data_IF_457730808171
#
_entry.id   IF_457730808171
#
_cell.length_a   1.000
_cell.length_b   1.000
_cell.length_c   1.000
_cell.angle_alpha   90.00
_cell.angle_beta   90.00
_cell.angle_gamma   90.00
#
_symmetry.space_group_name_H-M   'P 1'
#
loop_
_entity.id
_entity.type
_entity.pdbx_description
1 polymer ?
#
# COMPACT_ATOMS: atom_id res chain seq x y z
N UNK A 1 -15.37 -33.01 29.51
CA UNK A 1 -16.69 -31.43 29.62
C UNK A 1 -17.88 -32.06 29.14
N UNK A 2 -18.58 -31.50 30.02
CA UNK A 2 -20.19 -31.91 30.17
C UNK A 2 -21.01 -31.42 28.29
N UNK A 3 -20.16 -30.18 27.98
CA UNK A 3 -20.69 -29.21 26.82
C UNK A 3 -20.46 -29.93 25.20
N UNK A 4 -21.12 -29.87 24.76
CA UNK A 4 -21.13 -30.06 23.37
C UNK A 4 -19.95 -29.05 22.52
N UNK A 5 -19.57 -29.97 21.24
CA UNK A 5 -19.29 -28.80 20.53
C UNK A 5 -19.65 -28.11 19.84
N UNK A 6 -20.99 -27.97 19.11
CA UNK A 6 -21.68 -26.44 19.55
C UNK A 6 -21.78 -25.68 20.69
N UNK A 7 -21.75 -26.00 21.55
CA UNK A 7 -22.09 -25.15 22.59
C UNK A 7 -20.69 -24.78 23.21
N UNK A 8 -19.41 -24.98 22.99
CA UNK A 8 -17.97 -24.80 22.93
C UNK A 8 -18.02 -23.84 21.58
N UNK A 9 -18.40 -24.06 20.27
CA UNK A 9 -18.75 -22.61 19.70
C UNK A 9 -19.02 -21.76 19.36
N UNK A 10 -20.25 -21.89 20.21
CA UNK A 10 -21.32 -20.48 21.01
C UNK A 10 -20.22 -19.86 21.66
N UNK A 11 -19.46 -19.97 22.43
CA UNK A 11 -18.85 -19.68 23.63
C UNK A 11 -17.56 -18.86 22.46
N UNK A 12 -16.98 -19.71 22.34
CA UNK A 12 -15.56 -19.11 20.70
C UNK A 12 -16.11 -18.14 19.99
N UNK A 13 -17.27 -18.48 19.37
CA UNK A 13 -17.54 -17.15 18.21
C UNK A 13 -17.72 -15.70 18.86
N UNK A 14 -18.24 -15.70 20.03
CA UNK A 14 -18.44 -14.53 21.15
C UNK A 14 -17.23 -13.43 21.15
N UNK A 15 -15.99 -14.58 21.40
CA UNK A 15 -15.03 -14.02 21.88
C UNK A 15 -13.73 -13.62 20.75
N UNK A 16 -14.46 -14.26 19.07
CA UNK A 16 -13.72 -14.20 17.98
C UNK A 16 -13.76 -13.00 16.94
N UNK A 17 -13.81 -12.22 16.10
CA UNK A 17 -13.38 -11.30 15.12
C UNK A 17 -12.48 -12.09 13.85
N UNK A 18 -13.03 -11.91 12.91
CA UNK A 18 -12.10 -12.48 12.12
C UNK A 18 -12.21 -11.28 10.81
N UNK A 19 -10.88 -10.77 10.48
CA UNK A 19 -10.43 -9.92 9.60
C UNK A 19 -9.45 -10.70 8.51
N UNK A 20 -9.98 -10.44 7.34
CA UNK A 20 -9.70 -10.88 6.12
C UNK A 20 -8.66 -9.81 5.30
N UNK A 21 -7.29 -10.53 4.57
CA UNK A 21 -6.54 -9.50 4.38
C UNK A 21 -6.20 -9.44 2.74
N UNK A 22 -6.61 -10.96 2.14
CA UNK A 22 -6.43 -11.44 0.66
C UNK A 22 -7.73 -11.18 0.06
N UNK A 23 -7.29 -10.57 -1.09
CA UNK A 23 -8.37 -10.48 -2.16
C UNK A 23 -8.52 -11.43 -3.39
N UNK A 24 -7.59 -12.24 -3.20
CA UNK A 24 -8.11 -13.19 -4.49
C UNK A 24 -8.01 -14.84 -3.25
N UNK A 25 -8.38 -15.87 -3.45
CA UNK A 25 -8.71 -17.35 -3.15
C UNK A 25 -7.57 -17.95 -2.99
N UNK A 26 -6.69 -17.98 -3.76
CA UNK A 26 -5.36 -18.73 -3.52
C UNK A 26 -4.56 -17.88 -2.89
N UNK A 27 -4.33 -16.59 -2.38
CA UNK A 27 -3.57 -16.48 -1.13
C UNK A 27 -4.64 -16.45 0.10
N UNK A 28 -5.36 -17.48 0.42
CA UNK A 28 -5.99 -18.04 1.42
C UNK A 28 -5.28 -19.14 1.85
N UNK A 29 -5.16 -19.40 3.06
CA UNK A 29 -4.28 -20.84 3.67
C UNK A 29 -5.17 -21.71 3.31
N UNK A 30 -4.74 -23.21 2.53
CA UNK A 30 -5.66 -24.61 2.34
C UNK A 30 -4.37 -25.25 2.60
N UNK A 31 -5.08 -26.90 3.04
CA UNK A 31 -4.44 -27.40 3.76
C UNK A 31 -5.15 -28.92 3.25
N UNK A 32 -4.07 -29.80 2.81
CA UNK A 32 -4.69 -31.59 2.16
C UNK A 32 -5.14 -31.96 3.81
N UNK A 33 -6.39 -32.98 3.55
CA UNK A 33 -7.03 -33.92 4.22
C UNK A 33 -5.74 -34.98 5.32
N UNK A 34 -4.85 -35.19 4.21
CA UNK A 34 -3.51 -35.98 4.71
C UNK A 34 -2.70 -35.24 5.52
N UNK A 35 -2.21 -33.96 5.72
CA UNK A 35 -1.41 -32.88 6.50
C UNK A 35 -2.05 -32.79 7.38
N UNK A 36 -3.41 -32.52 7.62
CA UNK A 36 -4.10 -32.50 8.64
C UNK A 36 -4.17 -33.65 9.59
N UNK A 37 -4.19 -35.07 8.88
CA UNK A 37 -4.25 -36.23 9.63
C UNK A 37 -3.19 -36.17 10.45
N UNK A 38 -1.68 -35.90 9.25
CA UNK A 38 -0.80 -36.28 10.60
C UNK A 38 -0.40 -35.45 11.46
N UNK A 39 -1.13 -34.42 11.60
CA UNK A 39 -1.21 -33.12 12.85
C UNK A 39 -1.92 -33.24 13.61
N UNK A 40 -3.43 -33.69 13.56
CA UNK A 40 -4.31 -34.22 14.86
C UNK A 40 -5.20 -35.62 14.96
N UNK A 41 -4.34 -36.13 15.61
CA UNK A 41 -5.13 -37.73 16.13
C UNK A 41 -6.27 -37.77 16.01
N UNK A 42 -6.98 -39.16 15.93
CA UNK A 42 -7.79 -39.46 16.44
C UNK A 42 -8.47 -39.37 17.74
N UNK A 43 -7.58 -39.30 18.38
CA UNK A 43 -7.93 -38.79 20.24
C UNK A 43 -8.15 -37.41 20.29
N UNK A 44 -7.60 -36.24 19.43
CA UNK A 44 -7.84 -35.20 19.73
C UNK A 44 -9.04 -35.00 18.66
N UNK A 45 -9.28 -35.22 18.06
CA UNK A 45 -10.57 -35.24 17.68
C UNK A 45 -12.00 -35.53 18.34
N UNK A 46 -11.72 -36.76 19.01
CA UNK A 46 -12.64 -37.49 19.54
C UNK A 46 -12.69 -36.64 21.16
N UNK A 47 -11.57 -36.20 21.22
CA UNK A 47 -11.84 -34.73 22.71
C UNK A 47 -12.75 -33.78 22.42
N UNK A 48 -12.60 -33.46 20.93
CA UNK A 48 -13.98 -32.29 20.55
C UNK A 48 -15.08 -32.59 20.61
N UNK A 49 -15.31 -34.03 20.30
CA UNK A 49 -16.97 -34.71 20.36
C UNK A 49 -17.46 -34.58 18.92
N UNK A 50 -15.98 -34.77 17.89
CA UNK A 50 -16.35 -34.79 16.28
C UNK A 50 -15.73 -36.37 16.12
N UNK A 51 -16.26 -36.42 15.09
CA UNK A 51 -15.85 -37.89 14.29
C UNK A 51 -14.97 -37.07 13.10
N UNK A 52 -14.19 -37.42 12.36
CA UNK A 52 -12.64 -36.97 11.36
C UNK A 52 -13.59 -36.67 10.34
N UNK A 53 -14.85 -36.45 9.91
CA UNK A 53 -15.53 -36.17 8.66
C UNK A 53 -16.30 -34.79 9.09
N UNK A 54 -17.01 -34.60 10.20
CA UNK A 54 -17.31 -33.67 11.23
C UNK A 54 -16.10 -32.56 11.15
N UNK A 55 -14.49 -32.78 11.62
CA UNK A 55 -13.43 -32.44 11.88
C UNK A 55 -13.44 -31.40 10.42
N UNK A 56 -12.97 -32.37 9.94
CA UNK A 56 -12.77 -31.79 8.12
C UNK A 56 -13.29 -30.75 7.56
N UNK A 57 -14.82 -30.97 7.68
CA UNK A 57 -15.83 -30.04 7.29
C UNK A 57 -15.94 -28.57 7.54
N UNK A 58 -15.28 -28.52 8.91
CA UNK A 58 -15.64 -26.77 9.69
C UNK A 58 -14.92 -25.96 8.87
N UNK A 59 -13.54 -26.61 7.57
CA UNK A 59 -12.57 -25.30 6.69
C UNK A 59 -13.06 -25.69 5.41
N UNK A 60 -14.27 -26.57 4.85
CA UNK A 60 -14.80 -26.71 3.91
C UNK A 60 -15.58 -25.42 3.46
N UNK A 61 -15.71 -25.07 1.94
CA UNK A 61 -16.78 -24.19 1.59
C UNK A 61 -18.01 -24.82 1.20
N UNK A 62 -17.77 -25.93 0.69
CA UNK A 62 -18.87 -26.91 1.05
C UNK A 62 -19.12 -28.13 1.93
N UNK A 63 -19.66 -28.17 3.09
CA UNK A 63 -19.71 -28.97 4.15
C UNK A 63 -19.45 -30.87 2.98
N UNK A 64 -20.20 -30.91 2.38
CA UNK A 64 -20.61 -32.25 1.56
C UNK A 64 -19.38 -32.66 0.59
N UNK A 65 -18.66 -31.68 -0.08
CA UNK A 65 -17.57 -31.90 -0.84
C UNK A 65 -16.39 -32.80 -0.28
N UNK A 66 -16.10 -34.36 0.16
CA UNK A 66 -15.59 -35.21 -0.17
C UNK A 66 -13.94 -34.84 0.08
N UNK A 67 -13.71 -33.74 -1.32
CA UNK A 67 -12.50 -34.11 -1.69
C UNK A 67 -11.70 -32.17 -1.42
N UNK A 68 -12.46 -31.65 -1.04
CA UNK A 68 -12.50 -29.82 -0.85
C UNK A 68 -11.48 -29.91 -0.04
N UNK A 69 -9.90 -29.01 -0.17
CA UNK A 69 -8.99 -28.72 1.29
C UNK A 69 -9.52 -28.07 1.67
N UNK A 70 -8.71 -27.85 3.48
CA UNK A 70 -9.71 -27.28 4.57
C UNK A 70 -8.78 -25.90 4.15
N UNK A 71 -10.08 -25.38 4.45
CA UNK A 71 -9.17 -23.78 4.21
C UNK A 71 -9.43 -23.18 5.59
N UNK A 72 -8.33 -22.26 6.34
CA UNK A 72 -8.46 -21.46 7.29
C UNK A 72 -9.94 -20.38 7.28
N UNK A 73 -9.94 -19.66 6.01
CA UNK A 73 -10.57 -18.70 5.97
C UNK A 73 -12.14 -19.42 6.35
N UNK A 74 -12.97 -20.58 5.95
CA UNK A 74 -13.84 -20.84 6.32
C UNK A 74 -13.93 -20.99 7.40
N UNK A 75 -13.20 -22.03 8.03
CA UNK A 75 -13.08 -22.16 9.42
C UNK A 75 -13.30 -21.00 10.33
N UNK A 76 -12.46 -19.98 10.14
CA UNK A 76 -12.60 -18.58 10.80
C UNK A 76 -13.72 -17.78 10.26
N UNK A 77 -14.76 -18.09 9.30
CA UNK A 77 -16.06 -17.41 8.87
C UNK A 77 -16.56 -18.10 9.97
N UNK A 78 -16.86 -19.60 9.99
CA UNK A 78 -17.83 -20.18 11.11
C UNK A 78 -17.17 -20.15 12.82
N UNK A 79 -16.65 -19.82 12.71
CA UNK A 79 -16.12 -19.77 14.25
C UNK A 79 -15.89 -18.52 14.90
N UNK A 80 -16.62 -17.72 14.30
CA UNK A 80 -16.36 -15.82 14.47
C UNK A 80 -17.88 -15.24 15.02
N UNK A 81 -17.95 -14.29 15.94
CA UNK A 81 -19.07 -13.82 15.18
C UNK A 81 -19.43 -12.39 14.29
N UNK A 82 -18.14 -12.11 14.00
CA UNK A 82 -18.03 -11.17 13.14
C UNK A 82 -16.73 -11.23 12.06
N UNK A 83 -16.80 -10.66 10.92
CA UNK A 83 -15.74 -10.67 9.86
C UNK A 83 -16.02 -9.67 8.98
N UNK A 84 -14.33 -9.05 8.92
CA UNK A 84 -14.72 -7.94 8.04
C UNK A 84 -12.90 -7.48 7.03
N UNK A 85 -13.58 -7.40 5.94
CA UNK A 85 -12.56 -6.66 5.00
C UNK A 85 -11.82 -5.47 6.00
N UNK A 86 -10.74 -4.89 4.73
CA UNK A 86 -9.67 -3.96 5.70
C UNK A 86 -9.63 -2.93 4.47
N UNK A 87 -10.59 -2.86 3.75
CA UNK A 87 -11.58 -1.42 3.10
C UNK A 87 -12.80 -1.63 2.90
N UNK A 88 -13.59 -0.51 2.35
CA UNK A 88 -14.90 -0.87 1.69
C UNK A 88 -14.75 -1.58 0.59
N UNK A 89 -14.04 -1.73 -0.62
CA UNK A 89 -14.38 -2.37 -1.95
C UNK A 89 -13.23 -4.02 -1.50
N UNK A 90 -12.34 -4.37 -0.44
CA UNK A 90 -12.74 -5.69 -0.06
C UNK A 90 -13.22 -6.15 0.82
N UNK A 91 -14.39 -5.50 1.33
CA UNK A 91 -15.52 -6.34 1.86
C UNK A 91 -16.19 -6.22 1.00
N UNK A 92 -16.37 -6.05 -0.34
CA UNK A 92 -17.53 -6.51 -1.39
C UNK A 92 -16.80 -7.52 -1.81
N UNK A 93 -15.64 -7.35 -2.38
CA UNK A 93 -14.73 -8.62 -3.06
C UNK A 93 -14.34 -9.79 -1.87
N UNK A 94 -14.39 -9.80 -0.82
CA UNK A 94 -14.56 -10.88 0.33
C UNK A 94 -15.89 -11.34 0.54
N UNK A 95 -16.94 -10.34 0.20
CA UNK A 95 -18.43 -11.10 -0.14
C UNK A 95 -18.86 -11.72 -1.54
N UNK A 96 -18.17 -11.57 -2.09
CA UNK A 96 -18.31 -12.53 -3.62
C UNK A 96 -17.54 -13.73 -3.43
N UNK A 97 -16.26 -13.64 -2.79
CA UNK A 97 -15.32 -14.84 -2.59
C UNK A 97 -16.34 -16.39 -1.99
N UNK A 98 -16.42 -15.69 -0.47
CA UNK A 98 -17.24 -16.76 -0.05
C UNK A 98 -18.66 -16.75 -0.13
N UNK A 99 -19.48 -16.06 -0.55
CA UNK A 99 -20.80 -16.27 -0.88
C UNK A 99 -21.03 -17.96 -0.58
N UNK A 100 -20.61 -18.41 -1.59
CA UNK A 100 -20.86 -19.99 -1.49
C UNK A 100 -21.07 -21.06 0.06
N UNK A 101 -20.26 -20.08 0.76
CA UNK A 101 -20.53 -20.87 2.05
C UNK A 101 -21.84 -20.39 2.74
N UNK A 102 -22.48 -19.94 2.55
CA UNK A 102 -23.88 -18.88 2.85
C UNK A 102 -25.07 -19.51 2.06
N UNK A 103 -26.18 -19.60 2.83
CA UNK A 103 -27.37 -20.59 2.36
C UNK A 103 -27.39 -20.26 0.61
N UNK A 104 -28.16 -21.11 -0.13
CA UNK A 104 -28.14 -21.13 -1.72
C UNK A 104 -29.12 -19.95 -1.97
N UNK A 105 -28.77 -19.07 -2.82
CA UNK A 105 -29.71 -17.83 -3.19
C UNK A 105 -29.75 -16.60 -2.19
N UNK A 106 -28.46 -16.45 -1.10
CA UNK A 106 -27.74 -15.21 -0.45
C UNK A 106 -27.07 -14.31 -1.51
N UNK A 107 -28.45 -13.28 -1.29
CA UNK A 107 -27.69 -11.99 -2.58
C UNK A 107 -25.50 -11.86 -1.73
N UNK A 108 -25.25 -11.11 -3.18
CA UNK A 108 -23.47 -10.72 -2.31
C UNK A 108 -23.65 -9.78 -1.48
N UNK A 109 -24.56 -8.84 -1.53
CA UNK A 109 -24.63 -8.23 -0.45
C UNK A 109 -25.25 -8.35 0.47
N UNK A 110 -25.82 -9.68 0.70
CA UNK A 110 -26.75 -10.26 2.01
C UNK A 110 -24.99 -10.97 2.90
N UNK A 111 -24.38 -11.29 2.32
CA UNK A 111 -23.31 -11.81 2.87
C UNK A 111 -22.57 -11.01 4.17
N UNK A 112 -22.54 -11.60 5.44
CA UNK A 112 -22.25 -10.55 6.24
C UNK A 112 -21.18 -10.71 6.78
N UNK A 113 -20.12 -10.24 5.90
CA UNK A 113 -19.17 -9.89 5.38
C UNK A 113 -18.92 -7.97 5.50
N UNK A 114 -18.16 -7.58 6.16
CA UNK A 114 -18.33 -5.85 6.70
C UNK A 114 -17.15 -5.72 6.26
N UNK A 115 -16.34 -4.21 6.53
CA UNK A 115 -15.31 -3.96 6.49
C UNK A 115 -14.58 -2.70 7.46
N UNK A 116 -13.59 -2.91 8.03
CA UNK A 116 -13.23 -1.66 8.80
C UNK A 116 -12.09 -1.64 8.04
N UNK A 117 -11.81 -0.40 7.45
CA UNK A 117 -10.53 0.49 6.86
C UNK A 117 -9.28 0.48 7.88
N UNK A 118 -8.29 -0.25 7.27
CA UNK A 118 -7.12 -0.01 7.78
C UNK A 118 -6.46 1.51 8.15
N UNK A 119 -6.03 1.78 9.20
CA UNK A 119 -5.38 2.85 9.74
C UNK A 119 -4.26 2.43 10.33
N UNK A 120 -2.78 3.80 9.93
CA UNK A 120 -1.77 3.64 10.37
C UNK A 120 -1.29 4.91 11.32
N UNK A 121 -0.47 4.43 12.31
CA UNK A 121 -0.28 5.23 13.78
C UNK A 121 0.28 6.74 13.45
N UNK A 122 -0.71 7.49 13.91
CA UNK A 122 0.39 9.15 13.10
C UNK A 122 1.53 9.28 13.70
N UNK A 123 1.62 9.22 14.83
CA UNK A 123 2.35 9.16 16.02
C UNK A 123 3.86 8.53 15.29
N UNK A 124 3.90 7.62 14.90
CA UNK A 124 5.34 6.66 14.35
C UNK A 124 5.21 7.08 13.14
N UNK A 125 4.14 7.67 12.48
CA UNK A 125 4.29 7.54 10.61
C UNK A 125 4.88 9.16 10.22
N UNK A 126 4.35 10.72 10.84
CA UNK A 126 4.45 11.61 10.99
C UNK A 126 5.88 11.94 11.04
N UNK A 127 6.24 12.59 10.46
CA UNK A 127 7.82 13.15 10.61
C UNK A 127 7.46 13.96 12.10
N UNK A 128 9.25 13.66 12.66
CA UNK A 128 9.25 14.87 13.77
C UNK A 128 9.43 16.04 13.27
N UNK A 129 9.71 16.77 12.54
CA UNK A 129 9.38 17.92 12.31
C UNK A 129 7.92 18.20 11.77
N UNK A 130 7.48 17.29 11.44
CA UNK A 130 5.98 18.01 11.59
C UNK A 130 5.11 18.07 12.70
N UNK A 131 5.37 17.49 13.63
CA UNK A 131 5.18 17.18 14.97
C UNK A 131 5.30 18.10 15.65
N UNK A 132 6.56 19.11 15.09
CA UNK A 132 7.21 20.45 15.76
C UNK A 132 6.16 21.66 15.02
N UNK A 133 6.06 21.34 13.97
CA UNK A 133 4.97 21.99 13.15
C UNK A 133 3.66 22.62 13.77
N UNK A 134 2.75 21.10 14.19
CA UNK A 134 1.51 21.11 14.81
C UNK A 134 1.36 21.19 16.25
N UNK A 135 2.64 21.40 16.79
CA UNK A 135 2.52 21.86 18.06
C UNK A 135 2.46 23.32 18.49
N UNK A 136 3.12 23.59 16.99
CA UNK A 136 3.18 25.01 17.26
C UNK A 136 1.93 26.08 16.37
N UNK A 137 1.26 25.51 15.47
CA UNK A 137 0.06 25.81 14.75
C UNK A 137 -1.13 25.02 15.55
N UNK A 138 -1.31 23.77 15.46
CA UNK A 138 -2.03 23.50 16.01
C UNK A 138 -2.34 22.88 18.03
N UNK A 139 -1.64 23.09 18.53
CA UNK A 139 -1.53 23.17 19.84
C UNK A 139 -0.78 21.48 20.05
N UNK A 140 -0.42 21.52 22.09
CA UNK A 140 0.56 20.59 21.86
C UNK A 140 -0.31 18.79 22.38
N UNK A 141 -1.63 19.15 21.77
CA UNK A 141 -2.59 18.16 21.91
C UNK A 141 -3.00 17.43 20.50
N UNK A 142 -2.27 18.31 19.54
CA UNK A 142 -2.72 18.04 18.45
C UNK A 142 -3.48 16.56 17.49
N UNK A 143 -2.65 15.75 18.63
CA UNK A 143 -3.36 14.10 18.01
C UNK A 143 -4.37 13.51 18.51
N UNK A 144 -5.20 14.79 19.48
CA UNK A 144 -6.44 14.39 19.74
C UNK A 144 -7.92 15.15 18.96
N UNK A 145 -6.83 15.95 18.02
CA UNK A 145 -8.03 16.86 17.08
C UNK A 145 -7.95 15.65 15.89
N UNK A 146 -7.10 14.23 15.31
CA UNK A 146 -7.38 13.28 14.83
C UNK A 146 -8.54 13.01 14.97
N UNK A 147 -9.63 12.52 15.86
CA UNK A 147 -10.93 12.60 16.16
C UNK A 147 -11.82 13.68 15.82
N UNK A 148 -11.71 14.71 15.00
CA UNK A 148 -12.00 15.65 14.98
C UNK A 148 -12.12 16.13 13.62
N UNK A 149 -12.18 15.63 12.35
CA UNK A 149 -11.87 15.74 10.94
C UNK A 149 -11.57 17.13 10.81
N UNK A 150 -13.26 17.90 11.02
CA UNK A 150 -13.15 19.22 10.36
C UNK A 150 -12.60 20.23 11.54
N UNK A 151 -12.03 19.97 12.00
CA UNK A 151 -11.36 21.25 13.31
C UNK A 151 -9.74 21.09 12.78
N UNK A 152 -9.80 19.29 12.25
CA UNK A 152 -8.06 19.03 11.91
C UNK A 152 -8.23 19.35 10.61
N UNK A 153 -8.58 19.73 9.62
CA UNK A 153 -8.70 20.75 8.64
C UNK A 153 -8.54 22.01 8.73
N UNK A 154 -9.37 22.75 9.79
CA UNK A 154 -9.42 24.28 10.14
C UNK A 154 -7.80 24.32 10.67
N UNK A 155 -7.20 23.59 11.32
CA UNK A 155 -6.01 23.73 11.91
C UNK A 155 -4.67 23.83 11.40
N UNK A 156 -5.34 22.55 10.17
CA UNK A 156 -3.98 22.13 9.01
C UNK A 156 -4.08 23.62 8.37
N UNK A 157 -5.27 24.25 7.86
CA UNK A 157 -5.33 25.52 6.75
C UNK A 157 -4.89 26.87 7.40
N UNK A 158 -4.28 26.93 8.66
CA UNK A 158 -3.75 27.87 9.83
C UNK A 158 -1.99 27.59 9.67
N UNK A 159 -1.35 26.69 8.58
CA UNK A 159 0.24 26.27 8.53
C UNK A 159 0.30 27.21 7.51
N UNK A 160 1.62 28.22 7.31
CA UNK A 160 2.09 28.45 6.25
C UNK A 160 2.16 27.80 5.12
N UNK A 161 2.43 27.95 4.01
CA UNK A 161 2.45 27.41 2.78
C UNK A 161 3.83 26.86 3.03
N UNK A 162 4.82 28.13 3.16
CA UNK A 162 6.01 28.01 2.95
C UNK A 162 6.73 27.24 4.30
N UNK A 163 5.98 26.95 5.67
CA UNK A 163 6.07 26.12 6.80
C UNK A 163 6.43 24.78 5.90
N UNK A 164 5.32 24.27 5.21
CA UNK A 164 5.03 23.25 4.71
C UNK A 164 6.13 22.47 4.33
N UNK A 165 6.14 23.76 2.84
CA UNK A 165 7.58 23.28 1.58
C UNK A 165 8.77 23.17 2.80
N UNK A 166 9.29 23.81 2.93
CA UNK A 166 10.64 24.06 4.33
C UNK A 166 10.60 23.14 4.90
N UNK A 167 9.97 21.92 5.18
CA UNK A 167 9.77 21.11 6.00
C UNK A 167 9.94 20.13 5.14
N UNK A 168 9.04 20.13 4.23
CA UNK A 168 9.16 18.81 2.80
C UNK A 168 10.69 18.66 2.20
N UNK A 169 11.41 19.92 2.02
CA UNK A 169 12.44 20.12 1.67
C UNK A 169 13.45 19.87 2.29
N UNK A 170 13.25 19.71 3.65
CA UNK A 170 14.71 19.62 4.53
C UNK A 170 14.31 18.29 4.71
N UNK A 171 13.36 17.73 4.61
CA UNK A 171 13.18 15.86 4.41
C UNK A 171 13.31 15.25 3.58
N UNK A 172 13.24 15.91 2.45
CA UNK A 172 14.08 15.34 0.92
C UNK A 172 15.31 15.72 0.60
N UNK A 173 16.37 16.78 1.15
CA UNK A 173 17.65 16.85 1.75
C UNK A 173 17.94 15.41 2.58
N UNK A 174 17.25 15.20 3.84
CA UNK A 174 17.72 13.78 4.59
C UNK A 174 17.44 12.35 3.64
N UNK A 175 16.64 12.37 3.02
CA UNK A 175 16.29 11.56 1.85
C UNK A 175 17.55 11.10 0.90
N UNK A 176 17.89 12.17 0.45
CA UNK A 176 19.06 12.33 -1.32
C UNK A 176 20.69 11.88 0.12
N UNK A 177 20.41 12.92 1.57
CA UNK A 177 21.95 11.97 2.12
C UNK A 177 22.12 10.79 2.63
N UNK A 178 20.56 9.70 2.84
CA UNK A 178 20.46 8.39 2.86
C UNK A 178 20.91 7.88 1.74
N UNK A 179 20.10 7.88 0.94
CA UNK A 179 20.26 7.49 -0.50
C UNK A 179 21.91 7.59 -1.15
N UNK A 180 22.41 8.89 -1.07
CA UNK A 180 24.08 8.90 -1.30
C UNK A 180 25.12 7.98 -0.50
N UNK A 181 24.51 7.86 1.09
CA UNK A 181 25.38 7.24 2.02
C UNK A 181 25.18 5.74 1.70
N UNK A 182 23.75 5.34 1.15
CA UNK A 182 23.46 3.37 1.23
C UNK A 182 24.03 3.28 -0.04
N UNK A 183 24.13 4.46 -0.97
CA UNK A 183 24.85 4.01 -2.40
C UNK A 183 26.18 3.67 -2.04
N UNK A 184 26.93 4.56 -1.33
CA UNK A 184 28.32 4.68 -1.26
C UNK A 184 28.62 2.82 -1.49
N UNK A 185 29.69 2.77 -2.50
CA UNK A 185 30.30 1.85 -2.74
C UNK A 185 30.85 1.67 -1.39
N UNK A 186 30.77 0.37 -0.44
CA UNK A 186 31.61 0.00 -0.05
C UNK A 186 32.66 -1.09 -1.01
N UNK A 187 33.53 -1.07 -0.75
CA UNK A 187 34.63 -1.15 -1.57
C UNK A 187 35.04 -3.20 -1.34
N UNK A 188 34.13 -3.70 -0.99
CA UNK A 188 34.01 -5.10 -0.24
C UNK A 188 33.83 -6.07 -1.16
N UNK A 189 33.46 -5.85 -2.55
CA UNK A 189 34.00 -6.54 -3.50
C UNK A 189 32.63 -7.59 -3.75
N UNK A 190 30.87 -7.22 -3.45
CA UNK A 190 29.89 -8.16 -4.26
C UNK A 190 28.92 -7.52 -3.74
N UNK A 191 27.42 -7.02 -4.83
CA UNK A 191 26.53 -6.30 -4.86
C UNK A 191 25.82 -5.59 -6.31
N UNK A 192 24.88 -6.14 -6.88
CA UNK A 192 24.11 -6.17 -8.00
C UNK A 192 23.96 -4.38 -7.80
N UNK A 193 23.84 -3.21 -8.30
CA UNK A 193 23.36 -2.62 -7.71
C UNK A 193 22.82 -1.50 -8.81
N UNK A 194 22.00 -0.23 -9.13
CA UNK A 194 22.03 0.88 -9.96
C UNK A 194 23.47 1.29 -10.48
N UNK A 195 23.85 1.64 -9.69
CA UNK A 195 24.90 3.02 -8.96
C UNK A 195 26.23 2.81 -8.99
N UNK A 196 26.63 1.34 -9.62
CA UNK A 196 27.92 1.01 -8.99
C UNK A 196 29.09 1.19 -10.04
N UNK A 197 28.91 1.85 -10.66
CA UNK A 197 30.39 2.69 -11.32
C UNK A 197 30.09 4.71 -11.29
N UNK A 198 29.21 4.96 -10.43
CA UNK A 198 28.78 6.68 -10.16
C UNK A 198 29.43 7.41 -9.02
N UNK A 199 29.89 8.00 -9.04
CA UNK A 199 30.16 9.29 -7.88
C UNK A 199 28.45 9.87 -7.11
N UNK A 200 29.02 8.86 -6.35
CA UNK A 200 27.13 8.78 -5.44
C UNK A 200 27.28 10.60 -5.05
N UNK A 201 28.15 11.07 -4.65
CA UNK A 201 28.22 13.06 -4.06
C UNK A 201 27.23 13.56 -4.82
N UNK A 202 26.85 13.30 -6.31
CA UNK A 202 26.22 14.16 -7.25
C UNK A 202 24.66 13.13 -7.31
N UNK A 203 24.42 12.04 -7.45
CA UNK A 203 23.62 11.45 -6.83
C UNK A 203 21.85 12.33 -6.32
N UNK A 204 21.27 12.86 -7.37
CA UNK A 204 19.63 13.22 -6.67
C UNK A 204 20.13 14.80 -6.28
N UNK A 205 18.72 15.48 -6.52
CA UNK A 205 19.16 16.92 -6.14
C UNK A 205 17.75 16.98 -5.39
N UNK A 206 17.75 17.93 -4.44
CA UNK A 206 16.24 18.32 -3.89
C UNK A 206 15.64 19.47 -4.74
N UNK A 207 16.00 19.87 -5.81
CA UNK A 207 15.21 20.50 -6.54
C UNK A 207 14.55 20.39 -7.65
N UNK A 208 14.99 18.41 -7.47
CA UNK A 208 14.48 17.67 -8.78
C UNK A 208 13.22 16.78 -8.38
N UNK A 209 11.85 16.35 -8.79
CA UNK A 209 10.96 15.82 -8.71
C UNK A 209 11.41 14.21 -8.70
N UNK A 210 10.68 13.85 -7.40
CA UNK A 210 11.46 12.56 -6.49
C UNK A 210 10.15 11.55 -6.78
N UNK A 211 9.90 10.66 -7.25
CA UNK A 211 8.73 9.38 -7.24
C UNK A 211 9.46 8.72 -7.00
N UNK A 212 8.78 8.09 -5.28
CA UNK A 212 8.96 7.47 -4.76
C UNK A 212 8.02 5.47 -5.11
N UNK A 213 8.30 4.60 -5.29
CA UNK A 213 8.12 3.46 -5.48
C UNK A 213 8.58 2.49 -4.45
N UNK A 214 8.12 1.90 -3.80
CA UNK A 214 8.62 1.08 -2.41
C UNK A 214 7.69 0.29 -1.99
N UNK A 215 7.47 -1.31 -2.90
CA UNK A 215 6.47 -2.61 -2.08
C UNK A 215 6.88 -4.00 -2.38
N UNK A 216 6.84 -5.09 -1.63
CA UNK A 216 6.79 -6.52 -2.01
C UNK A 216 7.10 -6.51 -3.71
N UNK A 217 8.31 -6.92 -4.19
CA UNK A 217 7.33 -7.07 -5.75
C UNK A 217 6.91 -8.74 -5.68
N UNK A 218 5.74 -8.36 -6.91
CA UNK A 218 4.59 -8.88 -6.99
C UNK A 218 3.73 -8.92 -8.22
N UNK A 219 3.78 -9.93 -8.70
CA UNK A 219 2.93 -9.84 -10.13
C UNK A 219 1.60 -8.62 -10.27
N UNK A 220 0.44 -8.65 -9.30
CA UNK A 220 -0.05 -7.57 -9.46
C UNK A 220 0.00 -6.34 -8.67
N UNK A 221 1.21 -6.25 -8.44
CA UNK A 221 1.95 -4.81 -8.18
C UNK A 221 2.45 -3.89 -9.04
N UNK A 222 2.22 -4.64 -10.30
CA UNK A 222 2.44 -3.99 -11.97
C UNK A 222 3.75 -3.19 -11.70
N UNK A 223 5.19 -3.63 -10.90
CA UNK A 223 6.36 -2.75 -11.16
C UNK A 223 6.63 -2.62 -12.89
N UNK A 224 6.49 -3.61 -13.84
CA UNK A 224 6.61 -3.50 -15.04
C UNK A 224 5.82 -2.10 -15.90
N UNK A 225 4.49 -1.60 -15.09
CA UNK A 225 3.91 -0.62 -15.55
C UNK A 225 4.83 0.60 -15.93
N UNK A 226 5.73 0.71 -15.14
CA UNK A 226 6.88 2.03 -15.61
C UNK A 226 7.83 1.92 -16.80
N UNK A 227 8.15 0.40 -17.05
CA UNK A 227 9.05 -0.12 -18.03
C UNK A 227 8.30 -0.36 -19.21
N UNK A 228 7.00 0.07 -19.40
CA UNK A 228 6.73 -0.21 -20.53
C UNK A 228 6.94 0.71 -21.86
N UNK A 229 7.09 1.78 -21.60
CA UNK A 229 7.78 2.79 -22.42
C UNK A 229 9.17 3.35 -21.72
N UNK A 230 10.34 3.28 -22.08
CA UNK A 230 11.53 3.17 -21.33
C UNK A 230 11.93 4.37 -22.31
N UNK A 231 11.77 4.86 -23.08
CA UNK A 231 11.77 5.91 -23.88
C UNK A 231 11.25 7.14 -23.37
N UNK A 232 9.88 7.30 -23.19
CA UNK A 232 9.17 8.27 -22.22
C UNK A 232 9.92 8.51 -20.72
N UNK A 233 10.23 7.07 -20.66
CA UNK A 233 10.76 7.46 -19.05
C UNK A 233 11.43 8.24 -19.12
N UNK A 234 13.00 8.20 -20.11
CA UNK A 234 14.21 8.49 -19.98
C UNK A 234 14.28 9.97 -20.34
N UNK A 235 13.03 10.19 -21.37
CA UNK A 235 12.64 11.25 -21.55
C UNK A 235 12.54 12.48 -20.59
N UNK A 236 11.82 11.93 -19.39
CA UNK A 236 11.36 12.67 -18.25
C UNK A 236 12.58 12.79 -17.45
N UNK A 237 13.21 11.71 -17.24
CA UNK A 237 14.32 11.49 -16.43
C UNK A 237 15.82 12.58 -16.94
N UNK A 238 16.05 12.72 -18.55
CA UNK A 238 16.37 13.65 -19.01
C UNK A 238 16.08 15.29 -19.56
N UNK A 239 14.81 15.63 -19.37
CA UNK A 239 14.74 17.30 -19.23
C UNK A 239 15.69 18.05 -18.92
N UNK A 240 15.70 18.87 -19.35
CA UNK A 240 16.69 19.92 -19.07
C UNK A 240 16.08 21.30 -18.07
N UNK A 241 14.62 21.29 -18.14
CA UNK A 241 14.00 21.76 -17.47
C UNK A 241 13.27 21.29 -16.32
N UNK A 242 12.41 20.02 -16.39
CA UNK A 242 11.65 19.44 -15.45
C UNK A 242 11.97 18.24 -15.72
N UNK A 243 13.51 17.61 -14.63
CA UNK A 243 13.79 16.47 -14.82
C UNK A 243 13.03 15.83 -13.82
N UNK A 244 13.15 14.56 -14.03
CA UNK A 244 12.53 13.42 -12.62
C UNK A 244 14.10 12.86 -12.49
N UNK A 245 13.93 12.15 -10.96
CA UNK A 245 14.39 11.00 -10.25
C UNK A 245 13.52 10.37 -9.34
N UNK A 246 13.81 8.64 -9.27
CA UNK A 246 13.10 7.86 -8.98
C UNK A 246 13.83 6.79 -8.21
N UNK A 247 13.39 6.87 -6.66
CA UNK A 247 13.77 6.06 -5.78
C UNK A 247 12.92 4.48 -5.76
N UNK A 248 13.27 3.10 -6.21
CA UNK A 248 12.70 2.36 -6.10
C UNK A 248 13.45 1.10 -4.39
N UNK A 249 12.31 1.20 -4.04
CA UNK A 249 12.78 -0.40 -2.80
C UNK A 249 11.81 -1.36 -2.61
N UNK A 250 12.54 -2.10 -2.78
CA UNK A 250 11.81 -3.62 -2.30
C UNK A 250 12.56 -4.89 -2.34
N UNK A 251 11.43 -5.82 -1.29
CA UNK A 251 12.31 -7.27 -1.43
C UNK A 251 11.89 -8.23 -2.54
N UNK A 252 12.61 -9.13 -3.37
CA UNK A 252 12.16 -10.44 -4.15
C UNK A 252 12.21 -11.04 -3.52
N UNK A 253 11.07 -11.93 -3.79
CA UNK A 253 11.53 -13.36 -2.94
C UNK A 253 12.20 -14.52 -4.04
N UNK A 254 13.64 -15.35 -2.89
CA UNK A 254 14.46 -15.48 -4.21
C UNK A 254 13.76 -16.81 -5.16
N UNK A 255 12.46 -17.38 -4.82
CA UNK A 255 12.06 -17.77 -6.04
C UNK A 255 10.90 -17.40 -6.84
N UNK A 256 10.83 -15.99 -6.88
CA UNK A 256 9.76 -15.27 -7.62
C UNK A 256 10.17 -14.83 -8.91
N UNK A 257 10.28 -15.64 -10.17
CA UNK A 257 10.94 -15.04 -11.30
C UNK A 257 10.61 -14.21 -11.80
N UNK A 258 9.44 -13.69 -11.85
CA UNK A 258 8.99 -12.03 -12.26
C UNK A 258 9.23 -10.99 -10.99
N UNK A 259 9.47 -11.29 -10.12
CA UNK A 259 10.23 -10.29 -8.99
C UNK A 259 11.93 -9.91 -10.04
N UNK A 260 12.48 -11.10 -10.30
CA UNK A 260 14.10 -11.47 -10.58
C UNK A 260 13.82 -10.51 -12.15
N UNK A 261 12.94 -10.69 -13.11
CA UNK A 261 12.80 -10.32 -14.17
C UNK A 261 12.93 -8.71 -14.35
N UNK A 262 11.85 -8.53 -13.27
CA UNK A 262 11.53 -6.85 -13.32
C UNK A 262 12.97 -6.22 -12.88
N UNK A 263 13.74 -6.83 -12.11
CA UNK A 263 15.10 -6.19 -11.14
C UNK A 263 15.87 -6.24 -12.79
N UNK A 264 16.30 -6.95 -13.34
CA UNK A 264 16.79 -7.56 -13.93
C UNK A 264 16.75 -6.28 -15.47
N UNK A 265 14.87 -6.12 -15.57
CA UNK A 265 14.87 -4.62 -16.75
C UNK A 265 15.19 -3.94 -16.05
N UNK A 266 15.01 -3.15 -15.02
CA UNK A 266 15.00 -1.85 -14.29
C UNK A 266 17.27 -1.66 -14.45
N UNK A 267 17.30 -2.92 -13.94
CA UNK A 267 18.75 -2.87 -14.15
C UNK A 267 19.34 -3.33 -15.90
N UNK A 268 18.90 -3.13 -17.01
CA UNK A 268 19.15 -3.20 -17.87
C UNK A 268 19.39 -1.91 -18.61
N UNK A 269 18.42 -0.84 -18.05
CA UNK A 269 18.31 0.65 -18.46
C UNK A 269 19.43 1.11 -17.74
N UNK A 270 20.48 0.34 -16.89
CA UNK A 270 21.92 0.95 -16.07
C UNK A 270 22.84 1.58 -17.08
N UNK A 271 22.94 0.80 -18.19
CA UNK A 271 23.86 1.95 -19.42
C UNK A 271 23.48 3.62 -19.56
N UNK A 272 22.86 3.61 -19.05
CA UNK A 272 22.25 5.00 -19.73
C UNK A 272 22.80 5.95 -18.67
N UNK A 273 23.76 6.70 -18.92
CA UNK A 273 24.34 7.99 -17.88
C UNK A 273 23.80 8.66 -17.04
N UNK A 274 22.33 9.01 -17.63
CA UNK A 274 21.31 9.72 -17.24
C UNK A 274 20.23 9.14 -16.10
N UNK A 275 20.33 8.15 -16.68
CA UNK A 275 19.48 7.51 -15.68
C UNK A 275 20.33 6.90 -14.60
N UNK A 276 21.11 6.36 -14.52
CA UNK A 276 22.55 6.67 -13.07
C UNK A 276 22.31 7.65 -12.09
N UNK A 277 22.23 8.80 -12.71
CA UNK A 277 22.43 10.30 -11.77
C UNK A 277 20.81 10.06 -10.92
N UNK A 278 19.54 9.62 -11.24
CA UNK A 278 18.14 10.22 -11.16
C UNK A 278 17.50 8.88 -10.78
N UNK A 279 17.66 7.86 -10.96
CA UNK A 279 17.19 6.48 -10.21
C UNK A 279 18.20 5.88 -9.63
N UNK A 280 17.58 5.28 -8.48
CA UNK A 280 18.36 4.47 -7.46
C UNK A 280 17.02 2.74 -7.54
N UNK A 281 17.66 2.15 -7.37
CA UNK A 281 16.93 0.78 -5.99
C UNK A 281 17.64 0.43 -5.06
N UNK A 282 16.90 0.51 -3.86
CA UNK A 282 17.37 0.66 -2.34
C UNK A 282 16.85 -0.85 -1.72
N UNK A 283 17.85 -1.71 -1.68
CA UNK A 283 17.75 -3.31 -1.33
C UNK A 283 17.33 -3.51 0.08
N UNK A 284 16.56 -4.12 0.87
CA UNK A 284 16.46 -4.69 1.96
C UNK A 284 15.00 -3.48 2.49
N UNK A 285 14.05 -3.17 1.74
CA UNK A 285 13.03 -2.77 2.45
C UNK A 285 12.59 -2.90 3.30
N UNK A 286 12.67 -2.22 4.70
CA UNK A 286 12.59 -2.28 5.58
C UNK A 286 12.04 -1.04 6.44
N UNK A 287 11.14 -1.14 7.93
CA UNK A 287 10.66 -0.22 8.38
C UNK A 287 11.07 1.12 8.73
N UNK A 288 12.88 1.11 8.66
CA UNK A 288 13.65 1.83 8.45
C UNK A 288 13.57 2.83 7.70
N UNK A 289 14.02 2.10 6.32
CA UNK A 289 14.18 2.56 5.17
C UNK A 289 12.61 3.17 4.51
N UNK A 290 11.23 2.27 4.99
CA UNK A 290 9.89 2.95 4.67
C UNK A 290 9.98 4.01 5.08
N UNK A 291 10.65 4.62 6.56
CA UNK A 291 10.12 5.84 7.22
C UNK A 291 10.83 7.11 6.27
N UNK A 292 12.20 6.89 5.68
CA UNK A 292 12.75 7.65 4.54
C UNK A 292 12.01 8.25 3.37
N UNK A 293 11.32 6.98 2.89
CA UNK A 293 10.26 7.24 1.49
C UNK A 293 9.37 7.79 1.61
N UNK A 294 8.47 7.03 2.50
CA UNK A 294 7.01 7.53 2.72
C UNK A 294 6.93 9.25 3.39
N UNK A 295 7.86 9.71 4.53
CA UNK A 295 7.76 10.56 4.30
C UNK A 295 8.94 12.04 3.69
N UNK A 296 9.46 11.54 2.61
CA UNK A 296 10.33 12.33 1.70
C UNK A 296 10.72 12.25 0.35
N UNK A 297 9.42 11.55 -0.12
CA UNK A 297 9.67 11.49 -1.55
C UNK A 297 8.69 13.05 -1.67
N UNK A 298 8.41 13.10 -3.41
CA UNK A 298 7.15 14.18 -3.73
C UNK A 298 6.18 13.73 -3.99
N UNK A 299 6.08 12.42 -4.84
CA UNK A 299 5.19 11.72 -5.36
C UNK A 299 5.63 10.10 -4.74
N UNK A 300 4.34 9.37 -4.30
CA UNK A 300 4.46 8.04 -3.75
C UNK A 300 3.69 7.44 -5.26
N UNK A 301 4.10 6.51 -5.80
CA UNK A 301 2.87 5.92 -6.97
C UNK A 301 3.30 4.14 -6.35
N UNK A 302 2.10 4.07 -6.96
CA UNK A 302 1.34 2.41 -6.64
C UNK A 302 0.47 2.08 -7.78
N UNK A 303 0.81 1.16 -8.55
CA UNK A 303 0.01 0.73 -10.10
C UNK A 303 -0.50 -0.72 -9.45
N UNK A 304 -1.23 -0.99 -8.62
CA UNK A 304 -1.97 -2.46 -8.47
C UNK A 304 -2.36 -3.22 -9.47
N UNK A 305 -2.91 -3.75 -9.75
CA UNK A 305 -4.06 -4.22 -10.58
C UNK A 305 -5.16 -4.48 -9.93
N UNK A 306 -6.63 -3.43 -10.32
CA UNK A 306 -7.30 -3.67 -9.84
C UNK A 306 -8.31 -5.16 -9.77
N UNK A 307 -8.95 -5.66 -8.70
CA UNK A 307 -9.06 -5.32 -7.70
C UNK A 307 -8.10 -5.70 -6.71
N UNK A 308 -6.91 -6.05 -6.60
CA UNK A 308 -6.41 -7.09 -5.86
C UNK A 308 -5.67 -6.21 -4.80
N UNK A 309 -5.77 -4.90 -4.70
CA UNK A 309 -5.31 -4.43 -3.31
C UNK A 309 -6.32 -4.38 -2.56
N UNK A 310 -6.10 -5.35 -1.64
CA UNK A 310 -6.72 -4.92 -0.24
C UNK A 310 -7.48 -3.59 0.45
N UNK A 311 -6.22 -2.94 0.80
CA UNK A 311 -6.00 -1.67 0.96
C UNK A 311 -5.34 -0.93 0.77
N UNK A 312 -3.62 -1.33 1.26
CA UNK A 312 -2.73 -0.30 0.94
C UNK A 312 -2.09 0.63 1.93
N UNK A 313 -1.59 0.78 2.84
CA UNK A 313 -0.82 1.28 4.40
C UNK A 313 0.11 2.55 4.00
N UNK A 314 0.83 1.84 2.94
CA UNK A 314 2.00 2.93 2.51
C UNK A 314 1.58 4.14 2.24
N UNK A 315 0.62 3.88 1.28
CA UNK A 315 0.19 5.64 0.72
C UNK A 315 -0.59 6.64 1.86
N UNK A 316 -1.08 5.43 3.12
CA UNK A 316 -1.37 6.84 4.10
C UNK A 316 -0.64 6.97 5.01
N UNK A 317 0.52 6.37 5.00
CA UNK A 317 1.81 7.11 6.06
C UNK A 317 2.54 8.25 5.13
N UNK A 318 2.79 7.96 3.93
CA UNK A 318 2.72 9.35 2.78
C UNK A 318 1.72 10.32 2.82
N UNK A 319 0.35 9.94 2.72
CA UNK A 319 -0.19 11.37 2.61
C UNK A 319 0.00 11.86 4.29
N UNK A 320 0.12 11.26 5.49
CA UNK A 320 -0.02 12.23 6.55
C UNK A 320 1.30 12.88 6.62
N UNK A 321 2.00 12.82 5.59
CA UNK A 321 3.39 13.85 5.79
C UNK A 321 3.21 14.67 4.58
N UNK A 322 2.16 14.94 3.71
CA UNK A 322 1.82 16.13 2.39
C UNK A 322 2.86 14.84 1.45
N UNK A 323 3.14 13.90 1.53
CA UNK A 323 3.33 13.27 -0.24
C UNK A 323 2.09 13.33 -0.94
N UNK A 324 2.40 13.48 -1.75
CA UNK A 324 0.93 13.29 -2.60
C UNK A 324 1.47 12.10 -3.73
N UNK A 325 -0.09 11.30 -3.49
CA UNK A 325 -0.27 9.71 -3.67
C UNK A 325 -0.61 9.63 -5.10
N UNK A 326 0.30 8.84 -5.90
CA UNK A 326 -0.31 8.97 -7.49
C UNK A 326 -0.56 7.37 -7.43
N UNK A 327 -1.82 7.01 -7.77
CA UNK A 327 -2.16 5.31 -8.34
C UNK A 327 -3.80 5.31 -8.39
N UNK A 328 -3.93 4.18 -8.93
CA UNK A 328 -5.56 3.32 -9.64
C UNK A 328 -6.42 3.56 -8.34
N UNK A 329 -7.69 3.73 -8.39
CA UNK A 329 -8.52 3.87 -7.86
C UNK A 329 -8.78 2.42 -7.17
N UNK A 330 -7.97 2.01 -6.59
CA UNK A 330 -8.03 0.19 -5.53
C UNK A 330 -7.69 0.51 -4.31
N UNK A 331 -7.96 -0.51 -3.74
CA UNK A 331 -7.66 -0.61 -2.30
C UNK A 331 -8.48 0.57 -1.52
N UNK A 332 -7.73 1.48 -0.31
CA UNK A 332 -7.67 2.71 0.31
C UNK A 332 -7.71 3.78 -0.22
N UNK A 333 -7.30 3.80 -1.82
CA UNK A 333 -7.11 4.96 -2.69
C UNK A 333 -8.76 5.37 -3.26
N UNK A 334 -9.55 4.62 -3.17
CA UNK A 334 -11.05 4.29 -3.86
C UNK A 334 -11.91 5.45 -2.34
N UNK A 335 -11.39 5.48 -1.12
CA UNK A 335 -11.76 5.89 0.17
C UNK A 335 -11.43 7.59 0.27
N UNK A 336 -9.99 7.58 -0.21
CA UNK A 336 -9.58 8.70 0.07
C UNK A 336 -9.15 9.65 -0.80
N UNK A 337 -9.01 9.41 -1.79
CA UNK A 337 -9.16 10.47 -3.19
C UNK A 337 -10.52 11.48 -3.52
N UNK A 338 -10.02 12.64 -2.97
CA UNK A 338 -10.84 13.64 -3.22
C UNK A 338 -10.72 14.68 -4.75
N UNK A 339 -10.10 14.50 -5.19
CA UNK A 339 -9.25 15.02 -6.42
C UNK A 339 -8.34 16.53 -6.28
N UNK A 340 -8.17 17.06 -5.30
CA UNK A 340 -7.55 17.80 -4.40
C UNK A 340 -6.33 17.05 -3.39
N UNK A 341 -6.10 16.40 -2.99
CA UNK A 341 -5.30 15.14 -2.33
C UNK A 341 -4.05 14.35 -3.22
N UNK A 342 -4.13 14.40 -4.07
CA UNK A 342 -3.40 13.40 -4.80
C UNK A 342 -3.61 13.10 -6.61
N UNK A 343 -3.08 12.36 -7.29
CA UNK A 343 -3.66 12.12 -8.76
C UNK A 343 -3.90 10.60 -8.82
N UNK A 344 -4.55 10.54 -9.73
CA UNK A 344 -5.11 8.89 -10.38
C UNK A 344 -4.97 8.47 -11.47
N UNK A 345 -4.78 7.41 -12.02
CA UNK A 345 -4.84 6.62 -12.67
C UNK A 345 -6.33 6.15 -13.32
N UNK A 346 -6.87 7.01 -14.09
CA UNK A 346 -8.46 6.59 -14.64
C UNK A 346 -8.53 5.27 -14.81
N UNK A 347 -9.99 4.09 -14.18
CA UNK A 347 -10.16 3.17 -14.65
C UNK A 347 -10.81 2.98 -16.43
N UNK A 348 -9.96 2.29 -16.85
CA UNK A 348 -10.59 1.97 -18.68
C UNK A 348 -11.94 1.34 -18.55
N UNK A 349 -13.21 2.28 -18.42
CA UNK A 349 -14.45 1.80 -18.13
C UNK A 349 -15.18 0.62 -18.76
N UNK A 350 -14.07 0.43 -20.31
CA UNK A 350 -14.55 -0.33 -21.34
C UNK A 350 -14.37 -1.61 -21.38
N UNK A 351 -13.06 -1.75 -20.83
CA UNK A 351 -12.40 -2.89 -20.81
C UNK A 351 -12.82 -4.24 -19.53
N UNK A 352 -13.33 -5.24 -19.88
CA UNK A 352 -13.38 -6.48 -19.02
C UNK A 352 -12.29 -7.17 -18.70
N UNK A 353 -11.33 -7.47 -19.02
CA UNK A 353 -10.70 -7.96 -19.28
C UNK A 353 -9.25 -7.63 -18.97
N UNK A 354 -8.73 -7.83 -17.20
CA UNK A 354 -7.62 -7.81 -16.81
C UNK A 354 -6.49 -7.55 -17.30
N UNK A 355 -5.87 -7.69 -17.63
CA UNK A 355 -4.65 -8.33 -18.87
C UNK A 355 -4.10 -7.03 -19.64
N UNK A 356 -6.09 -7.08 -20.71
CA UNK A 356 -5.88 -5.56 -21.52
C UNK A 356 -5.72 -4.51 -21.00
N UNK A 357 -5.79 -3.89 -19.71
CA UNK A 357 -5.88 -2.86 -19.28
C UNK A 357 -4.64 -2.35 -18.93
N UNK A 358 -3.42 -3.03 -18.97
CA UNK A 358 -1.86 -2.69 -18.82
C UNK A 358 -1.25 -1.55 -19.61
N UNK A 359 -1.99 -1.77 -20.98
CA UNK A 359 -1.52 -0.56 -21.97
C UNK A 359 -2.52 0.58 -22.09
N UNK A 360 -3.41 0.49 -21.46
CA UNK A 360 -4.42 1.91 -21.19
C UNK A 360 -3.80 2.47 -19.61
N UNK A 361 -3.64 1.50 -18.87
CA UNK A 361 -3.09 2.11 -17.74
C UNK A 361 -1.70 2.72 -17.82
N UNK A 362 -0.48 2.21 -18.55
CA UNK A 362 0.52 2.49 -18.74
C UNK A 362 0.18 4.01 -19.59
N UNK A 363 -0.27 4.28 -21.05
CA UNK A 363 -0.72 6.11 -21.35
C UNK A 363 -0.88 6.40 -20.25
N UNK A 364 -1.96 5.85 -19.44
CA UNK A 364 -2.81 7.20 -18.82
C UNK A 364 -1.53 7.50 -17.96
N UNK A 365 -0.96 6.54 -16.77
CA UNK A 365 0.16 6.65 -16.15
C UNK A 365 0.93 7.78 -16.40
N UNK A 366 1.74 7.24 -17.83
CA UNK A 366 2.69 8.82 -18.36
C UNK A 366 2.22 9.84 -18.65
N UNK A 367 0.68 10.26 -18.91
CA UNK A 367 0.12 10.98 -19.28
C UNK A 367 0.15 12.31 -18.67
N UNK A 368 0.04 11.12 -17.16
CA UNK A 368 -0.31 12.05 -16.21
C UNK A 368 0.25 12.86 -15.45
N UNK A 369 1.63 12.21 -15.66
CA UNK A 369 3.51 12.62 -15.48
C UNK A 369 3.41 13.82 -16.04
N UNK A 370 3.83 13.40 -17.63
CA UNK A 370 4.06 14.42 -18.55
C UNK A 370 3.21 15.75 -18.61
N UNK A 371 1.53 15.64 -18.40
CA UNK A 371 0.92 16.47 -18.68
C UNK A 371 -0.06 17.80 -17.11
N UNK A 372 0.34 16.80 -16.39
CA UNK A 372 0.10 17.35 -14.59
C UNK A 372 1.01 17.39 -13.94
N UNK A 373 1.58 16.20 -13.49
CA UNK A 373 2.25 15.89 -12.09
C UNK A 373 3.54 16.79 -12.25
N UNK A 374 4.26 16.62 -13.13
CA UNK A 374 6.01 17.45 -13.34
C UNK A 374 5.55 18.52 -14.12
N UNK A 375 4.24 19.70 -14.63
CA UNK A 375 4.25 20.45 -14.74
C UNK A 375 3.86 21.53 -13.46
N UNK A 376 3.35 20.72 -12.75
CA UNK A 376 2.66 21.25 -11.29
C UNK A 376 4.06 21.36 -10.38
N UNK A 377 4.64 20.68 -10.11
CA UNK A 377 6.03 20.24 -9.25
C UNK A 377 6.73 21.82 -9.49
N UNK A 378 6.90 22.02 -11.08
CA UNK A 378 8.22 23.03 -11.39
C UNK A 378 7.48 24.33 -11.78
N UNK A 379 5.94 24.49 -12.20
CA UNK A 379 4.95 25.40 -11.56
C UNK A 379 5.58 26.38 -10.35
N UNK A 380 6.71 26.92 -10.57
CA UNK A 380 7.25 27.71 -9.31
C UNK A 380 6.99 29.30 -9.94
N UNK A 381 6.01 30.39 -9.22
CA UNK A 381 5.92 31.67 -9.65
C UNK A 381 7.20 32.28 -8.90
N UNK A 382 8.29 32.92 -10.14
CA UNK A 382 9.44 34.38 -9.17
C UNK A 382 9.91 33.32 -8.24
N UNK A 383 10.32 32.04 -8.93
CA UNK A 383 11.54 31.25 -7.74
C UNK A 383 10.43 30.43 -6.57
N UNK A 384 9.98 31.18 -5.97
CA UNK A 384 9.16 30.49 -4.78
C UNK A 384 8.74 29.58 -4.59
N UNK A 385 7.95 29.01 -4.00
CA UNK A 385 7.24 27.44 -3.73
C UNK A 385 6.07 27.34 -4.51
N UNK A 386 6.41 26.06 -4.93
CA UNK A 386 4.98 25.41 -5.93
C UNK A 386 4.04 25.73 -5.39
N UNK A 387 2.72 26.54 -5.22
CA UNK A 387 1.67 26.94 -4.71
C UNK A 387 0.73 26.30 -4.46
N UNK A 388 0.19 25.81 -5.99
CA UNK A 388 -0.99 25.16 -6.34
C UNK A 388 -0.19 23.42 -5.44
N UNK A 389 1.42 23.05 -5.81
CA UNK A 389 1.54 21.64 -4.95
C UNK A 389 1.17 21.51 -3.68
N UNK A 390 1.77 22.96 -2.84
CA UNK A 390 1.32 22.85 -1.73
C UNK A 390 0.44 22.55 -0.95
N UNK A 391 -0.59 23.90 -1.95
CA UNK A 391 -2.19 23.26 -1.85
C UNK A 391 -2.56 21.72 -1.48
N UNK A 392 -2.13 21.17 -2.60
CA UNK A 392 -2.68 19.64 -2.48
C UNK A 392 -1.64 18.72 -1.73
N UNK A 393 -0.41 19.44 -1.34
CA UNK A 393 0.38 18.33 0.51
C UNK A 393 -0.44 19.05 1.31
N UNK A 394 -1.23 20.36 1.38
CA UNK A 394 -2.41 20.68 2.86
C UNK A 394 -3.21 19.56 2.76
N UNK A 395 -3.87 19.63 1.45
CA UNK A 395 -5.36 18.98 1.69
C UNK A 395 -4.86 17.60 1.18
N UNK A 396 -4.21 17.00 1.10
CA UNK A 396 -3.70 15.68 1.34
C UNK A 396 -3.51 14.85 3.19
N UNK A 397 -2.58 16.27 3.66
CA UNK A 397 -2.57 16.06 5.68
C UNK A 397 -4.10 16.40 6.11
N UNK A 398 -4.77 17.44 5.66
CA UNK A 398 -6.23 17.91 6.13
C UNK A 398 -6.92 16.52 5.98
N UNK A 399 -7.39 15.98 4.43
CA UNK A 399 -8.52 15.06 4.34
C UNK A 399 -8.36 13.15 4.71
N UNK A 400 -6.46 12.79 4.80
CA UNK A 400 -6.27 11.75 4.65
C UNK A 400 -5.65 11.45 6.16
N UNK A 401 -5.49 12.25 6.84
CA UNK A 401 -4.01 11.90 8.21
C UNK A 401 -5.36 11.37 9.21
N UNK A 402 -6.83 12.03 9.35
CA UNK A 402 -7.97 11.98 10.65
C UNK A 402 -8.99 10.60 9.73
N UNK A 403 -8.99 10.61 8.79
CA UNK A 403 -9.61 9.22 8.13
C UNK A 403 -8.56 8.44 7.84
N UNK A 404 -7.56 8.20 8.18
CA UNK A 404 -6.62 6.86 7.74
C UNK A 404 -5.46 7.01 9.12
N UNK A 405 -5.82 7.40 10.24
CA UNK A 405 -5.55 6.88 11.59
C UNK A 405 -5.81 5.22 12.34
N UNK A 406 -4.93 4.85 12.84
CA UNK A 406 -5.32 4.16 13.43
C UNK A 406 -6.02 3.81 14.85
N UNK A 407 -6.20 5.35 15.18
CA UNK A 407 -6.92 5.16 16.53
C UNK A 407 -8.58 5.05 16.20
N UNK A 408 -8.92 6.43 14.42
CA UNK A 408 -10.09 5.61 13.90
C UNK A 408 -10.65 4.18 13.46
N UNK A 409 -9.59 3.51 12.81
CA UNK A 409 -9.43 2.27 12.96
C UNK A 409 -10.22 1.53 14.36
N UNK A 410 -9.41 1.83 14.81
CA UNK A 410 -9.20 0.70 16.57
C UNK A 410 -10.77 0.89 17.23
N UNK A 411 -11.03 2.34 16.69
CA UNK A 411 -12.60 2.97 17.12
C UNK A 411 -13.65 1.95 16.40
N UNK A 412 -13.29 1.78 15.14
CA UNK A 412 -14.64 0.86 14.08
C UNK A 412 -14.28 -0.38 14.62
N UNK A 413 -13.70 -1.16 15.30
CA UNK A 413 -13.69 -2.33 16.06
C UNK A 413 -13.97 -2.61 17.11
N UNK A 414 -14.53 -1.50 18.07
CA UNK A 414 -14.98 -1.27 19.41
C UNK A 414 -16.28 -1.38 19.49
#
# INVERSE_FOLDING_TARGET
>A
PDDSFEDAVSKVRKQCVFTTHTPVSAGNDVFSPEKLKDCFDSRFIADLKLTETEFFSLGKIDPDDQNAPFGMTPLALRMSRSANGVSKKHGEVSRGLWQKMFPEGTAVDDVPITHITNGVHPQTWIAPIFHRTYRKYVGPEWHRLLSHPIRWKEAIAQIPDDVIWSNHLILKNMLIAFIRERTRSTETGTRDTINERTDTRDLFSPEILTIGFARRVAAYKRWNLLLTDIERLLRMVDDTERPVQFVFAGKAHPQDRVAKQILQDLMSINHESKWQKRACFIEDYDHDTARYLVRWVDVWLNVPRRPHEASGTSGMKAAMNGVLNFSVLDGWWIEGFDETNGFVIPDPADITDEEATDQPDADNLYSILENEIIPLYYNRELGGEPRQWVSRMRDSIASLTPQFSSDRMVMDYV
#
